data_IF_212111364061
#
_entry.id   IF_212111364061
#
_cell.length_a   1.000
_cell.length_b   1.000
_cell.length_c   1.000
_cell.angle_alpha   90.00
_cell.angle_beta   90.00
_cell.angle_gamma   90.00
#
_symmetry.space_group_name_H-M   'P 1'
#
loop_
_entity.id
_entity.type
_entity.pdbx_description
1 polymer ?
#
# COMPACT_ATOMS: atom_id res chain seq x y z
N UNK A 1 -3.87 1.89 0.69
CA UNK A 1 -2.58 1.76 -0.23
C UNK A 1 -1.24 0.86 -0.84
N UNK A 2 -0.89 1.21 -1.88
CA UNK A 2 -0.07 0.53 -2.86
C UNK A 2 1.07 0.73 -2.16
N UNK A 3 2.27 -0.31 -2.14
CA UNK A 3 3.72 -0.78 -1.76
C UNK A 3 4.32 -1.31 -2.54
N UNK A 4 5.06 -0.72 -3.22
CA UNK A 4 6.12 -1.81 -3.78
C UNK A 4 7.39 -1.13 -4.20
N UNK A 5 8.58 -1.64 -4.60
CA UNK A 5 9.78 -1.05 -5.34
C UNK A 5 9.24 -0.43 -6.26
N UNK A 6 10.10 0.75 -6.61
CA UNK A 6 10.44 2.06 -7.85
C UNK A 6 9.42 1.34 -9.04
N UNK A 7 9.22 1.56 -10.02
CA UNK A 7 8.80 1.09 -11.15
C UNK A 7 8.43 0.22 -11.12
N UNK A 8 7.53 -0.28 -10.21
CA UNK A 8 6.39 -1.86 -10.45
C UNK A 8 5.32 -1.32 -10.74
N UNK A 9 4.51 -0.48 -10.83
CA UNK A 9 3.57 -0.05 -11.63
C UNK A 9 2.33 0.67 -10.28
N UNK A 10 2.75 1.13 -9.21
CA UNK A 10 2.29 1.99 -8.13
C UNK A 10 1.14 3.01 -8.89
N UNK A 11 2.01 3.77 -9.93
CA UNK A 11 1.01 5.10 -10.11
C UNK A 11 0.20 4.71 -11.21
N UNK A 12 0.64 3.50 -12.01
CA UNK A 12 -0.15 2.75 -12.95
C UNK A 12 -2.02 2.44 -12.64
N UNK A 13 -1.88 2.01 -11.27
CA UNK A 13 -2.29 1.28 -10.40
C UNK A 13 -3.75 1.97 -9.93
N UNK A 14 -2.59 2.66 -9.48
CA UNK A 14 -3.22 4.42 -9.03
C UNK A 14 -4.47 5.28 -9.78
N UNK A 15 -3.67 5.07 -10.89
CA UNK A 15 -4.64 5.98 -12.26
C UNK A 15 -5.95 4.92 -12.93
N UNK A 16 -5.04 3.64 -12.79
CA UNK A 16 -6.49 2.49 -13.25
C UNK A 16 -7.78 3.04 -12.78
N UNK A 17 -7.19 2.85 -10.84
CA UNK A 17 -8.09 3.14 -9.59
C UNK A 17 -9.09 4.29 -10.02
N UNK A 18 -8.39 5.24 -10.36
CA UNK A 18 -8.99 7.28 -10.63
C UNK A 18 -10.13 6.87 -11.92
N UNK A 19 -9.59 6.53 -12.80
CA UNK A 19 -9.84 6.00 -14.54
C UNK A 19 -11.15 5.18 -14.47
N UNK A 20 -11.72 3.88 -13.92
CA UNK A 20 -12.68 3.25 -13.33
C UNK A 20 -13.28 3.08 -12.44
N UNK A 21 -12.70 3.73 -11.60
CA UNK A 21 -13.56 3.57 -9.94
C UNK A 21 -13.90 5.03 -9.39
N UNK A 22 -13.50 6.22 -10.01
CA UNK A 22 -13.59 7.66 -9.37
C UNK A 22 -12.27 7.40 -8.10
N UNK A 23 -11.45 6.80 -7.82
CA UNK A 23 -10.71 7.02 -7.22
C UNK A 23 -9.81 8.09 -6.78
N UNK A 24 -9.85 8.98 -5.84
CA UNK A 24 -8.79 9.89 -5.24
C UNK A 24 -7.24 9.59 -5.17
N UNK A 25 -6.35 10.05 -5.73
CA UNK A 25 -4.99 9.75 -5.18
C UNK A 25 -4.74 10.79 -4.28
N UNK A 26 -4.36 10.46 -3.23
CA UNK A 26 -3.84 11.29 -2.12
C UNK A 26 -2.35 11.63 -2.07
N UNK A 27 -1.52 10.66 -2.31
CA UNK A 27 -0.29 11.02 -2.80
C UNK A 27 0.49 10.20 -3.90
N UNK A 28 1.54 10.73 -3.99
CA UNK A 28 1.75 9.87 -5.46
C UNK A 28 3.12 9.29 -5.23
N UNK A 29 3.82 9.12 -4.21
CA UNK A 29 4.79 8.27 -4.02
C UNK A 29 4.90 8.02 -2.37
N UNK A 30 4.57 9.06 -1.85
CA UNK A 30 5.35 8.09 -0.14
C UNK A 30 4.52 8.61 0.71
N UNK A 31 3.65 8.35 1.88
CA UNK A 31 2.39 8.28 2.87
C UNK A 31 3.00 8.12 4.39
N UNK A 32 2.48 8.88 4.91
CA UNK A 32 2.64 8.59 6.45
C UNK A 32 1.39 7.61 7.07
N UNK A 33 2.02 6.70 7.67
CA UNK A 33 0.48 6.15 8.41
C UNK A 33 0.35 6.41 10.27
N UNK A 34 -0.53 6.56 10.57
CA UNK A 34 -0.34 6.50 11.71
C UNK A 34 -1.07 6.04 12.73
N UNK A 35 -0.64 4.92 13.70
CA UNK A 35 -1.42 4.23 14.28
C UNK A 35 -1.98 4.33 16.36
N UNK A 36 -2.19 5.98 16.40
CA UNK A 36 -2.75 6.35 17.81
C UNK A 36 -3.54 6.04 17.67
N UNK A 37 -4.82 4.48 17.41
CA UNK A 37 -6.09 4.26 16.98
C UNK A 37 -6.27 3.66 15.81
N UNK A 38 -7.14 3.71 15.02
CA UNK A 38 -7.46 3.19 13.91
C UNK A 38 -6.41 3.73 12.71
N UNK A 39 -6.26 3.12 11.79
CA UNK A 39 -5.27 3.30 11.15
C UNK A 39 -5.04 4.46 10.10
N UNK A 40 -4.85 5.13 10.42
CA UNK A 40 -4.73 7.01 9.18
C UNK A 40 -3.66 7.19 8.37
N UNK A 41 -3.99 6.64 7.05
CA UNK A 41 -2.90 7.39 5.79
C UNK A 41 -3.21 8.69 6.20
N UNK A 42 -1.96 9.87 6.01
CA UNK A 42 -1.96 11.06 5.83
C UNK A 42 -0.94 11.51 4.36
N UNK A 43 -1.61 12.26 3.50
CA UNK A 43 -1.01 13.07 2.26
C UNK A 43 0.65 13.58 3.07
N UNK A 44 1.53 13.84 2.25
CA UNK A 44 2.61 14.16 2.72
C UNK A 44 3.21 14.70 1.31
N UNK A 45 4.33 15.78 1.79
CA UNK A 45 4.40 16.53 0.23
C UNK A 45 5.53 16.07 -0.38
N UNK A 46 5.66 14.70 -0.05
CA UNK A 46 6.88 13.70 -0.98
C UNK A 46 6.00 13.46 -2.09
N UNK A 47 5.87 13.92 -2.92
CA UNK A 47 4.81 13.49 -4.31
C UNK A 47 5.42 12.94 -5.41
N UNK A 48 6.98 12.50 -5.47
CA UNK A 48 7.39 11.75 -6.61
C UNK A 48 7.40 12.50 -8.16
N UNK A 49 7.23 12.00 -8.73
CA UNK A 49 7.26 12.64 -10.17
C UNK A 49 5.73 12.68 -10.84
N UNK A 50 4.63 12.01 -9.72
CA UNK A 50 3.76 12.66 -10.13
C UNK A 50 2.82 13.87 -9.70
N UNK A 51 3.83 14.55 -9.25
CA UNK A 51 3.21 16.04 -7.91
C UNK A 51 1.99 15.78 -7.31
N UNK A 52 1.11 14.65 -7.48
CA UNK A 52 0.32 14.57 -6.20
C UNK A 52 0.25 14.55 -5.16
N UNK A 53 0.05 15.28 -4.24
CA UNK A 53 -0.11 15.42 -2.64
C UNK A 53 -1.19 16.44 -1.95
N UNK A 54 -1.81 15.12 -1.35
CA UNK A 54 -2.89 16.56 -0.86
C UNK A 54 -2.77 16.48 0.74
N UNK A 55 -3.02 17.70 1.30
CA UNK A 55 -2.83 17.64 3.13
C UNK A 55 -4.32 17.10 3.82
N UNK A 56 -4.98 15.84 3.10
CA UNK A 56 -5.92 15.43 3.55
C UNK A 56 -5.56 14.04 4.30
N UNK A 57 -6.69 13.45 5.51
CA UNK A 57 -6.31 12.38 6.44
C UNK A 57 -7.11 10.84 5.65
N UNK A 58 -7.14 10.12 5.51
CA UNK A 58 -8.03 8.64 5.33
C UNK A 58 -7.72 7.44 6.55
N UNK A 59 -8.71 7.17 7.17
CA UNK A 59 -8.64 5.54 7.72
C UNK A 59 -8.09 4.75 5.95
N UNK A 60 -6.89 4.18 6.85
CA UNK A 60 -6.20 2.80 6.33
C UNK A 60 -7.28 1.81 6.18
N UNK A 61 -7.68 1.12 5.01
CA UNK A 61 -8.48 -0.08 4.45
C UNK A 61 -7.62 -1.07 5.08
N UNK A 62 -6.30 -1.16 3.83
CA UNK A 62 -5.87 -2.29 3.22
C UNK A 62 -4.46 -1.76 2.60
N UNK A 63 -3.19 -2.52 2.73
CA UNK A 63 -2.25 -2.48 2.15
C UNK A 63 -2.07 -3.54 1.21
N UNK A 64 -1.55 -3.09 -0.27
CA UNK A 64 -1.54 -4.12 -1.24
C UNK A 64 -0.02 -3.70 -2.15
N UNK A 65 0.47 -4.92 -1.73
CA UNK A 65 1.38 -5.07 -1.99
C UNK A 65 1.31 -5.65 -3.55
N UNK A 66 2.21 -4.88 -4.34
CA UNK A 66 2.51 -4.88 -6.49
C UNK A 66 3.49 -6.00 -6.59
N UNK A 67 2.75 -6.63 -7.87
CA UNK A 67 4.28 -7.32 -8.58
C UNK A 67 3.18 -7.34 -10.05
N UNK A 68 4.72 -7.24 -11.00
CA UNK A 68 4.44 -7.30 -12.51
C UNK A 68 3.96 -9.07 -12.66
N UNK A 69 3.18 -9.21 -13.20
CA UNK A 69 2.43 -11.10 -14.00
C UNK A 69 1.69 -10.90 -14.77
N UNK A 70 2.03 -11.68 -15.40
CA UNK A 70 1.03 -11.36 -16.91
C UNK A 70 -0.57 -11.88 -16.47
N UNK A 71 -0.79 -13.16 -15.63
CA UNK A 71 -1.84 -12.57 -14.77
C UNK A 71 -2.07 -12.03 -13.75
N UNK A 72 -3.74 -12.05 -13.49
CA UNK A 72 -3.98 -11.26 -11.73
C UNK A 72 -3.99 -12.07 -11.21
N UNK A 73 -3.42 -12.33 -10.09
CA UNK A 73 -3.23 -13.08 -8.45
C UNK A 73 -3.36 -11.98 -7.45
N UNK A 74 -4.46 -12.13 -6.61
CA UNK A 74 -4.22 -11.75 -5.29
C UNK A 74 -4.73 -12.64 -4.69
N UNK A 75 -3.95 -12.58 -3.25
CA UNK A 75 -4.14 -13.37 -2.10
C UNK A 75 -4.18 -12.53 -0.44
N UNK A 76 -4.71 -12.11 0.35
CA UNK A 76 -4.04 -12.09 1.84
C UNK A 76 -2.88 -12.56 2.08
N UNK A 77 -2.13 -12.04 2.87
CA UNK A 77 -1.11 -12.36 3.30
C UNK A 77 -0.99 -12.61 4.80
N UNK A 78 -0.33 -13.52 5.51
CA UNK A 78 -0.28 -14.03 6.71
C UNK A 78 0.67 -12.91 7.28
N UNK A 79 0.43 -12.64 8.50
CA UNK A 79 1.20 -11.31 9.29
C UNK A 79 3.36 -11.93 9.54
N UNK A 80 3.34 -13.23 9.60
CA UNK A 80 5.15 -13.42 9.02
C UNK A 80 5.41 -13.24 7.77
N UNK A 81 4.95 -13.42 6.53
CA UNK A 81 4.99 -12.48 4.95
C UNK A 81 4.92 -11.58 4.72
N UNK A 82 3.49 -10.98 5.64
CA UNK A 82 3.71 -9.37 5.91
C UNK A 82 4.90 -8.81 6.28
N UNK A 83 5.20 -9.06 7.17
CA UNK A 83 6.23 -8.75 8.26
C UNK A 83 7.86 -8.73 7.36
N UNK A 84 8.07 -10.01 6.39
CA UNK A 84 8.93 -10.57 5.41
C UNK A 84 9.14 -9.40 4.14
N UNK A 85 8.22 -8.78 4.30
CA UNK A 85 7.64 -7.71 2.67
C UNK A 85 7.62 -6.48 3.01
N UNK A 86 7.03 -5.99 3.80
CA UNK A 86 7.08 -4.89 3.90
C UNK A 86 8.27 -3.66 4.10
N UNK A 87 8.63 -4.28 4.89
CA UNK A 87 10.11 -3.28 5.38
C UNK A 87 11.17 -2.65 4.74
N UNK A 88 10.96 -3.71 3.35
CA UNK A 88 11.98 -3.25 1.97
C UNK A 88 10.97 -1.60 1.11
N UNK A 89 10.11 -1.65 1.87
CA UNK A 89 9.49 -0.01 1.24
C UNK A 89 9.03 0.53 2.04
N UNK A 90 9.61 0.34 3.49
CA UNK A 90 9.46 1.04 4.91
C UNK A 90 10.50 2.49 4.15
N UNK A 91 10.46 3.40 4.84
CA UNK A 91 11.45 4.62 4.91
C UNK A 91 11.89 4.63 6.41
N UNK A 92 13.53 3.75 6.26
CA UNK A 92 13.56 3.68 7.47
C UNK A 92 15.22 3.58 7.15
N UNK A 93 16.22 3.87 7.90
CA UNK A 93 17.68 3.31 8.38
C UNK A 93 17.84 2.53 8.31
N UNK A 94 18.00 1.11 7.92
CA UNK A 94 18.38 -0.34 8.45
C UNK A 94 19.90 -0.46 8.87
N UNK A 95 20.42 0.37 8.99
CA UNK A 95 22.09 0.34 9.80
C UNK A 95 21.99 1.10 10.91
N UNK A 96 20.98 1.94 11.47
CA UNK A 96 20.74 2.15 12.83
C UNK A 96 19.41 1.39 13.46
N UNK A 97 20.21 0.52 14.36
CA UNK A 97 19.89 -0.84 14.76
C UNK A 97 18.41 -0.30 15.62
N UNK A 98 18.28 0.80 16.64
CA UNK A 98 17.52 1.23 16.67
C UNK A 98 16.35 1.70 16.42
N UNK A 99 16.69 2.45 15.12
CA UNK A 99 15.37 2.89 14.07
C UNK A 99 15.27 1.86 13.50
N UNK A 100 15.00 0.47 13.23
CA UNK A 100 15.27 -0.34 12.33
C UNK A 100 14.19 -1.40 13.34
N UNK A 101 14.64 -1.34 14.81
CA UNK A 101 13.44 -2.16 15.36
C UNK A 101 12.47 -1.53 15.52
N UNK A 102 12.59 -0.30 15.97
CA UNK A 102 11.12 0.79 15.98
C UNK A 102 10.35 0.64 14.72
N UNK A 103 10.88 0.37 13.51
CA UNK A 103 9.96 0.34 12.67
C UNK A 103 9.46 -1.40 12.15
N UNK A 104 10.25 -2.18 12.48
CA UNK A 104 9.79 -2.98 12.55
C UNK A 104 8.45 -3.36 13.78
N UNK A 105 8.55 -2.73 14.76
CA UNK A 105 7.63 -3.05 15.63
C UNK A 105 6.06 -1.95 15.42
N UNK A 106 6.37 -0.98 14.96
CA UNK A 106 5.49 -0.43 13.90
C UNK A 106 4.32 -1.07 12.99
N UNK A 107 5.64 -1.87 12.29
CA UNK A 107 5.07 -2.56 11.13
C UNK A 107 4.24 -3.99 11.46
N UNK A 108 4.36 -4.41 12.62
CA UNK A 108 4.00 -5.40 13.58
C UNK A 108 2.37 -4.74 13.75
N UNK A 109 2.47 -3.62 14.59
CA UNK A 109 1.17 -3.23 15.02
C UNK A 109 -0.07 -2.68 13.90
N UNK A 110 0.97 -2.02 12.57
CA UNK A 110 0.18 -1.92 11.46
C UNK A 110 -0.01 -3.45 10.58
N UNK A 111 0.08 -4.37 10.61
CA UNK A 111 -0.27 -5.72 9.86
C UNK A 111 -1.45 -5.57 11.22
N UNK A 112 -1.24 -5.78 12.32
CA UNK A 112 -2.61 -6.47 13.14
C UNK A 112 -3.93 -5.45 13.04
N UNK A 113 -3.75 -4.37 12.40
CA UNK A 113 -4.39 -3.33 12.52
C UNK A 113 -5.19 -3.16 10.65
N UNK A 114 -4.62 -3.47 10.10
CA UNK A 114 -4.81 -3.34 8.62
C UNK A 114 -4.66 -4.40 7.64
N UNK A 115 -5.39 -5.75 6.81
CA UNK A 115 -4.64 -6.41 5.94
C UNK A 115 -4.24 -6.50 5.11
N UNK A 116 -3.20 -7.16 4.66
CA UNK A 116 -2.11 -7.17 3.49
C UNK A 116 -2.48 -7.77 2.28
N UNK A 117 -2.44 -7.48 1.00
CA UNK A 117 -2.76 -7.93 0.52
C UNK A 117 -1.46 -8.86 -0.72
N UNK A 118 -0.88 -9.36 -1.53
CA UNK A 118 0.05 -9.49 -2.38
C UNK A 118 -1.07 -9.53 -3.45
N UNK A 119 -0.94 -8.54 -4.79
CA UNK A 119 -1.53 -8.04 -6.24
C UNK A 119 -0.14 -8.37 -6.99
N UNK A 120 -0.39 -9.81 -7.42
CA UNK A 120 0.85 -9.88 -8.82
C UNK A 120 -0.74 -9.43 -10.09
N UNK A 121 0.17 -8.22 -10.98
CA UNK A 121 -1.09 -7.90 -11.54
C UNK A 121 -0.48 -7.29 -12.96
N UNK A 122 -1.39 -7.08 -14.29
CA UNK A 122 -1.19 -7.03 -15.18
C UNK A 122 -1.17 -5.48 -15.22
N UNK A 123 -0.71 -4.30 -16.15
CA UNK A 123 -1.45 -2.69 -16.06
C UNK A 123 -2.56 -2.58 -16.70
N UNK A 124 -3.70 -3.14 -16.32
CA UNK A 124 -5.17 -3.05 -17.31
C UNK A 124 -6.24 -3.04 -15.90
N UNK A 125 -7.59 -2.84 -16.49
CA UNK A 125 -8.49 -2.85 -15.47
C UNK A 125 -8.84 -4.41 -14.79
N UNK A 126 -8.53 -5.39 -15.24
CA UNK A 126 -8.60 -6.83 -14.77
C UNK A 126 -7.99 -6.70 -13.33
N UNK A 127 -7.26 -6.11 -13.13
CA UNK A 127 -5.96 -5.72 -11.92
C UNK A 127 -6.95 -4.79 -11.16
N UNK A 128 -7.74 -3.85 -11.56
CA UNK A 128 -9.24 -3.06 -10.24
C UNK A 128 -9.83 -4.27 -10.06
N UNK A 129 -10.74 -4.76 -10.74
CA UNK A 129 -11.52 -6.03 -10.71
C UNK A 129 -10.89 -6.82 -9.74
N UNK A 130 -9.90 -7.25 -9.86
CA UNK A 130 -9.02 -8.73 -9.08
C UNK A 130 -9.52 -8.30 -7.59
N UNK A 131 -8.66 -6.30 -7.93
CA UNK A 131 -8.57 -6.33 -6.23
C UNK A 131 -10.07 -6.01 -5.55
N UNK A 132 -10.65 -5.31 -5.91
CA UNK A 132 -12.09 -5.08 -5.86
C UNK A 132 -13.06 -6.37 -5.37
N UNK A 133 -13.15 -7.48 -6.04
CA UNK A 133 -13.62 -8.64 -5.58
C UNK A 133 -12.89 -9.13 -4.79
N UNK A 134 -11.87 -8.81 -4.54
CA UNK A 134 -11.01 -9.61 -3.06
C UNK A 134 -11.59 -9.02 -1.66
N UNK A 135 -11.54 -7.59 -1.82
CA UNK A 135 -11.71 -6.50 -0.89
C UNK A 135 -13.60 -6.84 -0.79
N UNK A 136 -14.43 -6.90 -1.33
CA UNK A 136 -15.50 -6.93 -1.38
C UNK A 136 -15.78 -8.61 -0.59
N UNK A 137 -15.28 -9.64 -1.04
CA UNK A 137 -15.33 -10.68 -0.61
C UNK A 137 -14.95 -10.84 1.13
N UNK A 138 -13.73 -10.01 1.61
CA UNK A 138 -13.05 -9.86 2.59
C UNK A 138 -14.23 -9.08 3.14
N UNK A 139 -14.80 -7.96 3.09
CA UNK A 139 -15.82 -7.43 3.38
C UNK A 139 -15.79 -5.70 3.77
N UNK A 140 -14.83 -5.31 3.20
CA UNK A 140 -14.59 -4.15 2.38
C UNK A 140 -15.48 -2.91 1.78
#
# INVERSE_FOLDING_TARGET
LFSAPSQTGKSTQAALWAQHRGAEVLNGDKAAVRLDGAPTVHGVPFSGTSGICRNVSMPLRCIVLLSQAPENRIRRLGASEALALLPQNAFADASVREEWQRTLSLLLDLISAAPVYALACTPDVRAVETLEHALVRDGF
#
